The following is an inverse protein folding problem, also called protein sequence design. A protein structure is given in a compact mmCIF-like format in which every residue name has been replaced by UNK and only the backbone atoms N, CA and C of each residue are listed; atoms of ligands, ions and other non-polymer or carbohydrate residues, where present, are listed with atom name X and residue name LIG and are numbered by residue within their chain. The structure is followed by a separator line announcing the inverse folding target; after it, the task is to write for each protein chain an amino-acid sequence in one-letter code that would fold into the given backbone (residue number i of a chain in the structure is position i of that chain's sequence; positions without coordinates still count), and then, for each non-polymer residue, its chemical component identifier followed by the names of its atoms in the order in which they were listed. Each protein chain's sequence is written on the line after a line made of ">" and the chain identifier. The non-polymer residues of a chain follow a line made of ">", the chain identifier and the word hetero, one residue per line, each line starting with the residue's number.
data_IF_737878377718
#
_entry.id   IF_737878377718
#
_cell.length_a   1.000
_cell.length_b   1.000
_cell.length_c   1.000
_cell.angle_alpha   90.00
_cell.angle_beta   90.00
_cell.angle_gamma   90.00
#
_symmetry.space_group_name_H-M   'P 1'
#
loop_
_entity.id
_entity.type
_entity.pdbx_description
1 polymer ?
#
# COMPACT_ATOMS: atom_id res chain seq x y z
N UNK A 1 11.12 -24.29 7.98
CA UNK A 1 11.61 -23.49 7.89
C UNK A 1 10.91 -22.18 8.42
N UNK A 2 11.19 -21.30 8.69
CA UNK A 2 10.03 -20.42 9.66
C UNK A 2 9.98 -18.86 8.45
N UNK A 3 8.86 -18.40 8.16
CA UNK A 3 8.87 -17.11 7.30
C UNK A 3 9.62 -16.10 8.02
N UNK A 4 10.36 -15.26 7.97
CA UNK A 4 10.44 -14.13 8.43
C UNK A 4 9.19 -13.26 7.92
N UNK A 5 8.57 -12.65 9.20
CA UNK A 5 7.64 -11.83 9.13
C UNK A 5 7.67 -10.52 9.02
N UNK A 6 7.47 -9.60 7.66
CA UNK A 6 8.11 -8.71 7.12
C UNK A 6 7.54 -7.41 8.60
N UNK A 7 8.63 -6.97 8.92
CA UNK A 7 8.44 -5.79 9.65
C UNK A 7 8.15 -4.36 9.23
N UNK A 8 7.61 -3.59 10.28
CA UNK A 8 6.59 -1.86 9.58
C UNK A 8 7.65 -1.07 9.26
N UNK A 9 8.98 -1.23 9.63
CA UNK A 9 10.33 -0.93 9.06
C UNK A 9 10.60 -1.16 7.81
N UNK A 10 10.40 -2.10 7.14
CA UNK A 10 10.36 -2.85 5.49
C UNK A 10 9.89 -2.18 4.90
N UNK A 11 8.56 -2.29 5.57
CA UNK A 11 7.53 -1.82 4.71
C UNK A 11 7.40 -0.14 4.43
N UNK A 12 7.80 0.59 5.61
CA UNK A 12 8.27 2.00 5.93
C UNK A 12 9.42 2.46 4.22
N UNK A 13 10.45 1.80 4.45
CA UNK A 13 11.37 1.62 3.39
C UNK A 13 10.80 1.50 2.02
N UNK A 14 10.09 0.36 1.78
CA UNK A 14 9.41 0.51 0.28
C UNK A 14 8.42 1.67 0.31
N UNK A 15 7.50 1.87 1.02
CA UNK A 15 6.99 3.21 0.54
C UNK A 15 7.72 4.61 0.41
N UNK A 16 9.00 4.32 1.18
CA UNK A 16 10.16 5.77 1.16
C UNK A 16 10.33 5.50 -0.79
N UNK A 17 11.24 4.34 -0.99
CA UNK A 17 11.25 4.16 -2.49
C UNK A 17 10.33 4.72 -3.16
N UNK A 18 8.98 4.17 -3.37
CA UNK A 18 7.79 4.38 -4.10
C UNK A 18 7.83 6.12 -4.15
N UNK A 19 8.00 6.66 -3.01
CA UNK A 19 7.59 8.06 -2.77
C UNK A 19 8.62 8.83 -3.59
N UNK A 20 9.82 8.39 -3.43
CA UNK A 20 11.06 9.30 -4.11
C UNK A 20 11.25 8.73 -5.97
N UNK A 21 10.64 7.95 -5.79
CA UNK A 21 10.89 7.40 -7.55
C UNK A 21 10.49 8.60 -8.78
N UNK A 22 11.20 9.10 -9.22
CA UNK A 22 10.93 10.21 -10.07
C UNK A 22 9.51 9.40 -11.08
N UNK A 23 9.70 8.32 -11.44
CA UNK A 23 8.60 7.50 -13.05
C UNK A 23 7.20 7.49 -12.33
N UNK A 24 7.07 7.92 -10.81
CA UNK A 24 5.93 7.66 -10.65
C UNK A 24 4.78 9.21 -11.10
N UNK A 25 3.62 8.84 -11.25
CA UNK A 25 2.77 10.70 -11.40
C UNK A 25 2.62 11.42 -9.61
N UNK A 26 2.05 12.25 -9.71
CA UNK A 26 2.11 13.23 -8.80
C UNK A 26 0.70 12.89 -7.91
N UNK A 27 -0.12 12.22 -8.52
CA UNK A 27 -1.06 11.62 -7.85
C UNK A 27 -0.56 10.36 -7.38
N UNK A 28 0.38 9.25 -7.43
CA UNK A 28 0.60 8.25 -6.86
C UNK A 28 1.28 8.58 -5.92
N UNK A 29 2.54 9.58 -6.45
CA UNK A 29 3.56 10.05 -5.25
C UNK A 29 2.27 10.44 -3.88
N UNK A 30 1.06 11.44 -4.10
CA UNK A 30 0.88 11.42 -2.90
C UNK A 30 -0.19 10.93 -2.59
N UNK A 31 -0.60 9.47 -2.76
CA UNK A 31 -0.97 8.30 -2.50
C UNK A 31 -0.10 7.95 -1.66
N UNK A 32 1.28 7.48 -2.38
CA UNK A 32 2.10 7.07 -1.61
C UNK A 32 2.68 8.04 0.24
N UNK A 33 2.75 8.72 0.11
CA UNK A 33 2.49 9.97 1.33
C UNK A 33 1.67 10.19 2.57
N UNK A 34 0.19 9.71 1.68
CA UNK A 34 -0.73 9.31 2.89
C UNK A 34 -0.45 8.08 3.45
N UNK A 35 -0.42 6.99 2.81
CA UNK A 35 0.24 5.92 3.42
C UNK A 35 0.60 5.68 3.98
N UNK A 36 1.88 6.70 3.46
CA UNK A 36 3.03 6.41 4.62
C UNK A 36 3.29 7.24 5.86
N UNK A 37 2.04 8.71 5.72
CA UNK A 37 2.15 9.39 7.17
C UNK A 37 1.45 8.60 7.83
N UNK A 38 0.22 7.59 7.95
CA UNK A 38 -0.70 6.84 8.02
C UNK A 38 0.29 5.48 8.86
N UNK A 39 1.16 4.78 8.58
CA UNK A 39 1.85 4.12 8.79
C UNK A 39 2.54 4.60 9.95
N UNK A 40 3.57 5.71 9.73
CA UNK A 40 4.64 6.43 10.59
C UNK A 40 3.68 6.67 11.63
N UNK A 41 2.52 7.24 12.18
CA UNK A 41 1.32 7.71 13.06
C UNK A 41 1.12 6.06 13.79
N UNK A 42 1.68 4.49 13.21
CA UNK A 42 0.94 4.01 13.96
C UNK A 42 -0.31 3.44 14.00
N UNK A 43 -0.95 3.96 13.06
CA UNK A 43 -2.02 3.16 12.09
C UNK A 43 -1.77 1.12 11.72
N UNK A 44 -3.25 0.75 12.24
CA UNK A 44 -2.89 -0.87 11.69
C UNK A 44 -2.41 -1.19 10.30
N UNK A 45 -0.89 -1.45 10.32
CA UNK A 45 -0.17 -1.92 9.17
C UNK A 45 -1.19 -2.81 8.03
N UNK A 46 -2.21 -3.59 8.41
CA UNK A 46 -2.75 -4.31 7.22
C UNK A 46 -4.26 -3.55 6.56
N UNK A 47 -4.53 -2.19 7.20
CA UNK A 47 -5.08 -1.64 6.87
C UNK A 47 -4.46 0.04 5.94
N UNK A 48 -3.42 -0.07 6.92
CA UNK A 48 -2.25 1.18 5.50
C UNK A 48 -2.18 0.44 4.04
N UNK A 49 -1.76 -0.73 4.21
CA UNK A 49 -1.23 -1.01 3.21
C UNK A 49 -2.23 -2.07 2.32
N UNK A 50 -3.81 -1.86 2.56
CA UNK A 50 -4.49 -2.79 2.19
C UNK A 50 -5.28 -1.21 1.18
N UNK A 51 -5.35 -0.14 2.00
CA UNK A 51 -5.80 1.58 1.77
C UNK A 51 -5.31 1.53 0.84
N UNK A 52 -3.84 2.01 0.91
CA UNK A 52 -2.89 2.26 0.00
C UNK A 52 -3.23 1.30 -1.24
N UNK A 53 -3.10 -0.19 -1.71
CA UNK A 53 -3.77 -1.07 -3.25
C UNK A 53 -4.69 -0.72 -3.57
N UNK A 54 -6.16 -0.70 -2.41
CA UNK A 54 -7.35 0.14 -3.14
C UNK A 54 -7.20 1.20 -3.52
N UNK A 55 -5.89 2.23 -3.04
CA UNK A 55 -5.73 4.01 -3.94
C UNK A 55 -5.47 3.80 -5.04
N UNK A 56 -4.53 2.90 -4.98
CA UNK A 56 -4.00 2.42 -6.22
C UNK A 56 -4.88 1.93 -7.30
N UNK A 57 -5.40 0.92 -7.25
CA UNK A 57 -6.42 0.32 -8.03
C UNK A 57 -7.52 1.08 -8.80
N UNK A 58 -7.80 1.88 -7.66
CA UNK A 58 -8.62 3.13 -8.29
C UNK A 58 -8.67 4.39 -8.80
N UNK A 59 -6.97 4.56 -8.56
CA UNK A 59 -6.55 5.50 -9.47
C UNK A 59 -5.96 4.73 -10.55
N UNK A 60 -6.20 3.42 -11.06
CA UNK A 60 -5.59 2.66 -12.28
C UNK A 60 -6.57 2.81 -13.24
N UNK A 61 -8.15 2.70 -12.54
CA UNK A 61 -9.77 2.31 -13.24
C UNK A 61 -9.96 3.67 -13.88
N UNK A 62 -9.26 4.71 -13.18
CA UNK A 62 -9.34 6.49 -13.11
C UNK A 62 -8.84 7.13 -14.33
N UNK A 63 -7.34 7.28 -13.94
CA UNK A 63 -6.20 8.15 -14.99
C UNK A 63 -5.56 6.97 -15.51
N UNK A 64 -5.34 5.78 -15.10
CA UNK A 64 -4.23 4.85 -15.02
C UNK A 64 -2.98 4.25 -14.41
N UNK A 65 -2.59 3.65 -13.86
CA UNK A 65 -0.49 3.97 -13.63
C UNK A 65 0.11 3.50 -13.82
N UNK A 66 1.09 4.85 -13.81
CA UNK A 66 2.65 4.30 -14.39
C UNK A 66 2.93 2.67 -14.04
N UNK A 67 3.78 2.40 -15.23
CA UNK A 67 4.81 1.16 -14.93
C UNK A 67 5.35 0.85 -14.04
N UNK A 68 6.06 1.78 -13.10
CA UNK A 68 6.29 1.43 -11.67
C UNK A 68 5.61 1.47 -10.98
N UNK A 69 4.44 2.50 -10.93
CA UNK A 69 3.22 2.31 -9.65
C UNK A 69 2.54 1.03 -10.00
N UNK A 70 2.29 0.40 -11.11
CA UNK A 70 1.53 -1.02 -11.14
C UNK A 70 2.73 -2.09 -10.66
N UNK A 71 4.17 -1.86 -11.08
CA UNK A 71 4.80 -2.99 -10.22
C UNK A 71 4.66 -2.95 -8.83
N UNK A 72 4.90 -1.54 -8.05
CA UNK A 72 4.52 -1.13 -6.49
C UNK A 72 3.04 -1.97 -5.97
N UNK A 73 2.22 -1.61 -7.19
CA UNK A 73 0.59 -2.35 -6.63
C UNK A 73 1.03 -3.79 -6.24
N UNK A 74 1.77 -4.72 -7.13
CA UNK A 74 1.97 -6.29 -6.73
C UNK A 74 2.93 -6.16 -5.49
N UNK A 75 3.80 -4.90 -5.16
CA UNK A 75 4.53 -5.27 -3.75
C UNK A 75 3.72 -5.23 -2.72
N UNK A 76 2.83 -4.40 -2.97
CA UNK A 76 1.62 -4.41 -2.02
C UNK A 76 0.90 -5.53 -1.80
N UNK A 77 0.16 -6.03 -2.64
CA UNK A 77 -0.55 -7.86 -2.79
C UNK A 77 0.38 -8.40 -1.92
N UNK A 78 1.80 -8.82 -2.28
CA UNK A 78 2.54 -9.99 -1.93
C UNK A 78 2.70 -9.23 -0.39
N UNK A 79 3.02 -8.06 0.12
CA UNK A 79 2.85 -7.95 1.58
C UNK A 79 1.65 -8.13 2.47
N UNK A 80 0.42 -7.93 1.67
CA UNK A 80 -0.58 -7.88 2.41
C UNK A 80 -1.22 -9.68 2.59
N UNK A 81 -0.15 -10.46 1.86
CA UNK A 81 -0.65 -11.76 1.60
C UNK A 81 0.24 -12.99 3.02
N UNK A 82 1.22 -11.77 2.88
CA UNK A 82 2.08 -12.01 4.34
C UNK A 82 1.86 -11.62 5.62
N UNK A 83 1.07 -10.64 5.94
CA UNK A 83 0.80 -9.55 7.10
C UNK A 83 -0.68 -9.87 7.86
N UNK A 84 -1.30 -10.67 6.53
CA UNK A 84 -2.80 -10.97 6.47
C UNK A 84 -3.13 -12.25 5.69
N UNK A 85 -2.78 -13.31 6.07
CA UNK A 85 -2.85 -14.61 5.84
C UNK A 85 -4.15 -14.63 5.03
N UNK A 86 -4.89 -15.56 3.84
CA UNK A 86 -6.24 -16.25 4.10
C UNK A 86 -6.80 -16.60 5.14
N UNK A 87 -8.17 -15.99 5.35
CA UNK A 87 -9.12 -16.69 6.57
C UNK A 87 -9.01 -15.36 7.15
N UNK A 88 -8.08 -14.30 7.03
CA UNK A 88 -8.06 -13.07 8.09
C UNK A 88 -9.41 -12.60 7.77
N UNK A 89 -10.46 -12.03 8.65
CA UNK A 89 -11.52 -11.14 8.25
C UNK A 89 -11.40 -9.80 7.60
N UNK A 90 -10.75 -9.98 6.22
CA UNK A 90 -10.35 -8.27 5.79
C UNK A 90 -11.36 -7.37 5.68
N UNK A 91 -13.04 -8.13 5.65
CA UNK A 91 -14.05 -7.70 5.39
C UNK A 91 -14.47 -6.24 6.47
N UNK A 92 -13.99 -6.74 7.85
CA UNK A 92 -14.78 -6.24 9.02
C UNK A 92 -13.49 -5.31 9.48
N UNK A 93 -12.51 -5.01 9.15
CA UNK A 93 -11.50 -4.03 9.32
C UNK A 93 -11.56 -2.97 8.06
N UNK A 94 -12.11 -3.41 7.23
CA UNK A 94 -12.44 -2.71 5.92
C UNK A 94 -13.54 -1.86 5.98
N UNK A 95 -12.78 -0.06 6.09
CA UNK A 95 -13.55 0.67 6.07
C UNK A 95 -12.94 1.19 4.72
N UNK A 96 -13.69 1.32 3.40
CA UNK A 96 -13.33 1.39 2.50
C UNK A 96 -13.09 2.24 1.57
N UNK A 97 -12.10 2.94 2.39
CA UNK A 97 -12.27 4.62 1.98
C UNK A 97 -10.76 4.69 1.32
N UNK A 98 -10.70 5.00 0.06
CA UNK A 98 -9.45 5.37 -0.53
C UNK A 98 -8.86 6.17 -0.43
N UNK A 99 -7.44 7.15 -0.65
CA UNK A 99 -6.57 8.22 -0.44
C UNK A 99 -7.61 9.48 -1.04
N UNK A 100 -7.30 9.08 -2.35
CA UNK A 100 -7.66 10.05 -2.64
C UNK A 100 -9.18 9.69 -3.28
N UNK A 101 -10.61 10.38 -3.11
CA UNK A 101 -11.70 10.06 -3.68
C UNK A 101 -11.90 10.11 -5.20
#
# INVERSE_FOLDING_TARGET
>A
MFKKKIEDEEILSKMYDFILDTAISERERKIGMMAKKDLERGKYTVAVVNKFSISLQREAMKNGLTPTASDFYHVLESILNEIAPFGTNRGSSLSQNSYLN
#
